data_IF_599650941338
#
_entry.id   IF_599650941338
#
_cell.length_a   1.000
_cell.length_b   1.000
_cell.length_c   1.000
_cell.angle_alpha   90.00
_cell.angle_beta   90.00
_cell.angle_gamma   90.00
#
_symmetry.space_group_name_H-M   'P 1'
#
loop_
_entity.id
_entity.type
_entity.pdbx_description
1 polymer ?
#
# COMPACT_ATOMS: atom_id res chain seq x y z
N UNK A 1 -5.76 -50.34 -23.50
CA UNK A 1 -4.05 -49.26 -22.88
C UNK A 1 -4.47 -47.95 -23.13
N UNK A 2 -4.49 -47.18 -22.33
CA UNK A 2 -5.62 -46.18 -22.18
C UNK A 2 -3.75 -45.22 -21.92
N UNK A 3 -3.73 -44.33 -23.06
CA UNK A 3 -2.79 -43.44 -22.78
C UNK A 3 -2.57 -42.51 -21.72
N UNK A 4 -1.20 -42.18 -20.96
CA UNK A 4 -0.96 -41.49 -20.24
C UNK A 4 -1.92 -39.70 -20.22
N UNK A 5 -2.67 -39.30 -19.88
CA UNK A 5 -3.21 -37.93 -19.85
C UNK A 5 -2.29 -36.98 -19.16
N UNK A 6 -1.41 -36.20 -20.00
CA UNK A 6 -0.36 -35.44 -19.64
C UNK A 6 -1.07 -34.03 -19.09
N UNK A 7 -0.75 -34.23 -17.85
CA UNK A 7 -0.85 -33.12 -16.13
C UNK A 7 -0.58 -31.70 -17.36
N UNK A 8 -1.59 -30.64 -17.19
CA UNK A 8 -1.24 -29.72 -17.58
C UNK A 8 -0.04 -29.13 -16.52
N UNK A 9 0.69 -28.64 -17.13
CA UNK A 9 1.98 -27.57 -15.93
C UNK A 9 1.86 -26.47 -16.05
N UNK A 10 1.36 -25.80 -14.80
CA UNK A 10 1.20 -24.57 -14.28
C UNK A 10 1.91 -23.78 -15.09
N UNK A 11 1.64 -22.98 -15.58
CA UNK A 11 2.58 -21.89 -16.11
C UNK A 11 3.11 -20.93 -14.77
N UNK A 12 4.63 -21.71 -15.44
CA UNK A 12 5.42 -20.82 -14.49
C UNK A 12 5.48 -19.37 -14.53
N UNK A 13 5.62 -18.87 -12.94
CA UNK A 13 5.26 -17.37 -12.85
C UNK A 13 6.18 -16.62 -13.65
N UNK A 14 5.81 -15.59 -14.54
CA UNK A 14 6.85 -14.78 -15.24
C UNK A 14 8.11 -14.44 -14.34
N UNK A 15 8.94 -14.15 -14.63
CA UNK A 15 10.13 -13.60 -14.09
C UNK A 15 10.09 -12.22 -14.07
N UNK A 16 9.99 -11.50 -12.75
CA UNK A 16 10.00 -10.22 -12.26
C UNK A 16 10.88 -9.13 -12.53
N UNK A 17 10.55 -8.15 -13.06
CA UNK A 17 12.47 -6.93 -13.54
C UNK A 17 12.17 -6.48 -12.21
N UNK A 18 13.36 -6.05 -11.43
CA UNK A 18 13.65 -5.67 -10.40
C UNK A 18 13.23 -3.83 -10.51
N UNK A 19 13.68 -3.26 -11.65
CA UNK A 19 13.03 -1.89 -12.25
C UNK A 19 11.56 -1.33 -11.70
N UNK A 20 10.78 -2.46 -12.04
CA UNK A 20 9.48 -2.49 -12.06
C UNK A 20 8.86 -2.94 -10.80
N UNK A 21 9.80 -3.98 -10.03
CA UNK A 21 9.30 -4.19 -8.44
C UNK A 21 9.51 -3.24 -7.36
N UNK A 22 10.76 -2.85 -7.82
CA UNK A 22 11.06 -1.54 -7.18
C UNK A 22 10.14 -0.07 -6.89
N UNK A 23 9.70 -0.06 -8.17
CA UNK A 23 8.74 1.06 -8.27
C UNK A 23 7.41 0.67 -7.81
N UNK A 24 7.31 -0.38 -7.83
CA UNK A 24 5.66 -0.67 -7.15
C UNK A 24 5.78 -0.53 -5.44
N UNK A 25 6.44 -0.78 -4.98
CA UNK A 25 6.82 -0.78 -3.45
C UNK A 25 6.65 1.09 -3.41
N UNK A 26 7.36 1.60 -4.14
CA UNK A 26 7.45 3.06 -4.21
C UNK A 26 6.15 3.78 -4.66
N UNK A 27 5.29 3.03 -5.32
CA UNK A 27 3.90 3.66 -5.45
C UNK A 27 2.63 3.06 -4.66
N UNK A 28 3.30 1.75 -4.45
CA UNK A 28 2.44 1.30 -2.97
C UNK A 28 2.12 2.21 -1.70
N UNK A 29 3.91 3.28 -1.55
CA UNK A 29 3.62 3.85 0.00
C UNK A 29 2.90 4.75 -0.21
N UNK A 30 2.85 5.35 -1.63
CA UNK A 30 1.76 6.78 -1.86
C UNK A 30 1.05 6.74 -2.38
N UNK A 31 0.03 5.26 -2.23
CA UNK A 31 -1.02 5.07 -2.63
C UNK A 31 -1.57 4.71 -1.06
N UNK A 32 -0.98 4.23 -0.07
CA UNK A 32 -0.97 4.59 1.20
C UNK A 32 -1.05 6.12 2.14
N UNK A 33 0.49 6.72 1.25
CA UNK A 33 -0.01 7.92 1.92
C UNK A 33 -0.91 8.77 2.11
N UNK A 34 -1.48 8.46 0.43
CA UNK A 34 -2.54 9.69 -0.25
C UNK A 34 -4.13 8.59 0.28
N UNK A 35 -4.55 7.71 -0.38
CA UNK A 35 -5.57 7.22 -0.14
C UNK A 35 -6.13 6.25 1.11
N UNK A 36 -4.65 6.01 1.96
CA UNK A 36 -4.93 5.21 2.94
C UNK A 36 -5.28 3.67 2.67
N UNK A 37 -4.88 2.92 1.58
CA UNK A 37 -5.17 1.62 1.33
C UNK A 37 -4.11 1.05 1.21
N UNK A 38 -3.48 0.26 2.15
CA UNK A 38 -3.02 -0.06 2.89
C UNK A 38 -2.38 -1.65 2.12
N UNK A 39 -3.68 -2.49 1.79
CA UNK A 39 -3.83 -3.63 1.41
C UNK A 39 -3.89 -3.55 -0.29
N UNK A 40 -2.58 -4.33 -0.75
CA UNK A 40 -2.12 -4.72 -2.11
C UNK A 40 -3.16 -6.04 -2.72
N UNK A 41 -4.03 -6.12 -3.62
CA UNK A 41 -4.34 -7.36 -4.21
C UNK A 41 -2.99 -7.92 -5.13
N UNK A 42 -2.98 -6.92 -6.34
CA UNK A 42 -1.91 -8.08 -7.21
C UNK A 42 -1.25 -6.79 -7.75
N UNK A 43 0.19 -7.09 -8.25
CA UNK A 43 0.99 -6.73 -9.06
C UNK A 43 1.47 -7.16 -10.58
N UNK A 44 1.91 -6.50 -11.40
CA UNK A 44 2.07 -7.01 -13.02
C UNK A 44 3.37 -6.45 -12.78
N UNK A 45 4.78 -6.76 -12.16
CA UNK A 45 6.54 -6.61 -12.53
C UNK A 45 7.42 -7.40 -13.60
N UNK A 46 6.40 -7.50 -14.64
CA UNK A 46 6.91 -8.04 -15.38
C UNK A 46 7.73 -7.68 -16.94
N UNK A 47 8.06 -6.52 -16.88
CA UNK A 47 8.08 -5.35 -17.46
C UNK A 47 9.49 -4.56 -16.78
N UNK A 48 10.56 -4.07 -17.04
CA UNK A 48 11.47 -3.11 -16.80
C UNK A 48 11.32 -1.62 -16.97
N UNK A 49 10.30 -1.29 -18.17
CA UNK A 49 9.74 -0.15 -17.80
C UNK A 49 8.12 -0.16 -17.59
N UNK A 50 7.52 -0.82 -17.29
CA UNK A 50 6.28 -0.41 -17.08
C UNK A 50 5.23 -1.61 -15.57
N UNK A 51 4.65 -1.00 -15.02
CA UNK A 51 4.24 -1.86 -13.79
C UNK A 51 2.76 -1.94 -13.82
N UNK A 52 1.82 -2.57 -12.54
CA UNK A 52 0.58 -2.30 -12.46
C UNK A 52 0.66 -2.58 -10.92
N UNK A 53 -0.27 -2.12 -10.40
CA UNK A 53 -0.86 -2.23 -9.36
C UNK A 53 -2.12 -2.44 -8.46
N UNK A 54 -2.30 -3.28 -7.91
CA UNK A 54 -4.03 -3.35 -7.30
C UNK A 54 -4.27 -3.33 -6.03
N UNK A 55 -4.92 -2.42 -5.57
CA UNK A 55 -4.95 -2.03 -4.32
C UNK A 55 -6.63 -2.84 -3.84
N UNK A 56 -7.00 -3.02 -2.39
CA UNK A 56 -8.40 -2.79 -1.67
C UNK A 56 -8.72 -1.20 -1.31
N UNK A 57 -9.82 -0.96 -2.46
CA UNK A 57 -10.06 0.32 -2.31
C UNK A 57 -11.80 0.60 -2.58
N UNK A 58 -12.31 1.24 -1.28
CA UNK A 58 -14.04 0.93 -0.67
C UNK A 58 -14.40 2.52 -1.32
N UNK A 59 -14.16 3.37 -2.16
CA UNK A 59 -14.65 4.91 -2.58
C UNK A 59 -14.78 3.88 -3.26
N UNK A 60 -16.61 4.89 -3.88
CA UNK A 60 -17.67 4.45 -4.52
C UNK A 60 -16.87 4.95 -6.08
N UNK A 61 -16.53 6.41 -5.98
CA UNK A 61 -16.03 7.19 -7.19
C UNK A 61 -14.44 6.92 -7.88
N UNK A 62 -14.65 7.04 -8.58
CA UNK A 62 -13.01 6.82 -9.47
C UNK A 62 -12.35 8.41 -8.95
N UNK A 63 -11.20 8.01 -8.10
CA UNK A 63 -9.61 8.96 -7.86
C UNK A 63 -10.37 10.17 -8.72
N UNK A 64 -10.11 11.91 -8.25
CA UNK A 64 -9.83 12.64 -9.63
C UNK A 64 -8.39 12.84 -9.47
N UNK A 65 -8.45 13.62 -10.94
CA UNK A 65 -6.99 13.61 -11.79
C UNK A 65 -5.78 14.31 -10.75
N UNK A 66 -6.33 15.18 -9.51
CA UNK A 66 -5.33 16.19 -8.60
C UNK A 66 -4.93 14.72 -7.90
N UNK A 67 -6.02 13.89 -7.02
CA UNK A 67 -5.41 12.81 -6.37
C UNK A 67 -4.66 12.23 -7.00
N UNK A 68 -4.97 11.36 -8.34
CA UNK A 68 -3.58 10.62 -8.80
C UNK A 68 -2.33 11.31 -9.40
N UNK A 69 -2.36 12.72 -9.50
CA UNK A 69 -1.25 13.62 -9.31
C UNK A 69 -0.46 13.56 -7.89
N UNK A 70 -0.74 13.68 -6.91
CA UNK A 70 -0.77 13.70 -5.53
C UNK A 70 0.07 12.41 -5.73
N UNK A 71 -0.33 11.39 -6.01
CA UNK A 71 0.16 9.84 -5.50
C UNK A 71 1.36 9.90 -6.91
N UNK A 72 1.24 10.18 -7.59
CA UNK A 72 2.38 10.72 -8.69
C UNK A 72 3.61 11.50 -8.28
N UNK A 73 3.30 12.68 -7.72
CA UNK A 73 4.23 13.52 -7.29
C UNK A 73 4.67 13.05 -5.94
N UNK A 74 4.12 12.04 -4.97
CA UNK A 74 4.63 11.89 -3.65
C UNK A 74 5.73 10.64 -3.45
N UNK A 75 5.42 9.66 -4.91
CA UNK A 75 6.04 8.46 -5.44
C UNK A 75 7.64 9.31 -6.11
N UNK A 76 7.28 10.72 -7.02
CA UNK A 76 8.72 10.47 -7.49
C UNK A 76 9.64 11.47 -6.10
N UNK A 77 8.87 12.07 -5.27
CA UNK A 77 9.67 12.48 -4.04
C UNK A 77 10.49 11.60 -3.40
N UNK A 78 9.74 10.67 -3.23
CA UNK A 78 10.47 9.10 -2.76
C UNK A 78 11.68 8.74 -3.24
N UNK A 79 11.90 8.94 -4.76
CA UNK A 79 12.35 8.75 -5.35
C UNK A 79 13.86 9.84 -5.40
N UNK A 80 13.15 10.92 -5.61
CA UNK A 80 14.39 12.11 -5.65
C UNK A 80 15.30 11.85 -4.10
N UNK A 81 14.32 11.30 -2.84
CA UNK A 81 14.71 11.51 -1.33
C UNK A 81 15.97 10.25 -1.47
N UNK A 82 16.38 9.14 -2.93
CA UNK A 82 16.93 7.95 -2.67
C UNK A 82 17.27 7.15 -1.61
N UNK A 83 15.80 6.40 -1.15
CA UNK A 83 16.00 5.66 0.26
C UNK A 83 16.22 4.54 -0.15
N UNK A 84 17.32 3.39 0.62
CA UNK A 84 17.72 2.21 0.26
C UNK A 84 17.03 1.89 0.29
N UNK A 85 16.62 0.27 -0.63
CA UNK A 85 16.10 -1.14 -0.51
C UNK A 85 16.51 -1.82 0.88
N UNK A 86 16.45 -1.91 1.67
CA UNK A 86 16.73 -3.11 2.66
C UNK A 86 16.18 -4.15 3.03
N UNK A 87 16.81 -5.20 1.89
CA UNK A 87 16.26 -6.42 1.67
C UNK A 87 16.92 -7.40 2.65
N UNK A 88 15.84 -8.10 3.37
CA UNK A 88 16.52 -9.85 4.62
C UNK A 88 15.80 -10.79 4.35
N UNK A 89 16.49 -11.85 4.78
CA UNK A 89 16.14 -13.42 4.71
C UNK A 89 15.76 -13.29 6.45
N UNK A 90 14.97 -13.93 6.63
CA UNK A 90 14.71 -13.91 8.08
C UNK A 90 13.33 -15.39 8.34
N UNK A 91 13.43 -15.43 10.13
CA UNK A 91 11.92 -16.37 10.11
C UNK A 91 10.81 -15.13 10.26
N UNK A 92 9.91 -16.60 9.34
CA UNK A 92 8.23 -16.11 9.66
C UNK A 92 8.01 -14.78 11.47
N UNK A 93 8.67 -15.81 12.02
CA UNK A 93 8.10 -15.16 13.29
C UNK A 93 9.11 -14.05 13.59
N UNK A 94 10.19 -13.89 13.39
CA UNK A 94 11.28 -12.68 13.59
C UNK A 94 10.40 -11.59 13.44
N UNK A 95 10.28 -11.64 11.09
CA UNK A 95 9.71 -10.54 10.81
C UNK A 95 8.35 -9.91 11.24
N UNK A 96 7.30 -11.01 11.84
CA UNK A 96 5.91 -10.62 12.34
C UNK A 96 6.32 -9.89 13.84
N UNK A 97 7.26 -10.48 14.55
CA UNK A 97 7.87 -9.49 15.70
C UNK A 97 8.28 -7.51 15.29
N UNK A 98 8.93 -8.20 14.18
CA UNK A 98 9.61 -6.77 13.88
C UNK A 98 9.52 -5.87 13.13
N UNK A 99 8.14 -6.17 12.50
CA UNK A 99 7.16 -5.20 12.08
C UNK A 99 5.35 -5.73 11.79
N UNK A 100 5.26 -5.89 13.40
CA UNK A 100 3.80 -5.58 13.82
C UNK A 100 2.83 -4.62 13.54
N UNK A 101 4.00 -3.48 13.55
CA UNK A 101 3.46 -1.82 14.08
C UNK A 101 3.02 -1.54 12.43
N UNK A 102 4.22 -2.36 11.19
CA UNK A 102 3.90 -2.32 9.93
C UNK A 102 4.88 -0.89 9.90
N UNK A 103 5.42 -0.02 8.35
CA UNK A 103 6.07 0.70 8.08
C UNK A 103 5.46 1.65 7.46
N UNK A 104 4.62 2.99 7.94
CA UNK A 104 4.11 3.82 7.14
C UNK A 104 2.46 3.91 6.78
N UNK A 105 1.98 2.40 7.64
CA UNK A 105 0.42 1.86 7.16
C UNK A 105 0.76 0.90 6.33
N UNK A 106 1.91 0.19 5.88
CA UNK A 106 2.01 -0.69 5.20
C UNK A 106 2.41 -1.67 5.84
N UNK A 107 2.14 -3.55 5.62
CA UNK A 107 2.07 -4.32 6.09
C UNK A 107 3.37 -5.29 5.16
N UNK A 108 4.08 -6.53 6.19
CA UNK A 108 4.79 -7.41 5.59
C UNK A 108 3.88 -8.63 4.64
N UNK A 109 2.65 -8.35 5.14
CA UNK A 109 1.90 -9.31 4.10
C UNK A 109 0.45 -8.27 3.04
N UNK A 110 0.28 -9.08 1.58
CA UNK A 110 -0.64 -8.37 1.05
C UNK A 110 -1.93 -9.29 1.03
N UNK A 111 -2.79 -8.91 0.40
CA UNK A 111 -4.36 -9.91 0.27
C UNK A 111 -4.14 -11.37 0.46
N UNK A 112 -3.07 -11.60 -0.44
CA UNK A 112 -3.08 -13.33 -0.50
C UNK A 112 -1.37 -13.39 0.05
N UNK A 113 -1.37 -13.61 1.87
CA UNK A 113 -0.16 -13.79 1.84
C UNK A 113 0.43 -15.31 1.84
N UNK A 114 2.16 -14.72 2.06
CA UNK A 114 2.98 -16.08 1.89
C UNK A 114 2.40 -17.17 2.45
N UNK A 115 2.22 -18.58 2.08
CA UNK A 115 1.75 -19.62 2.31
C UNK A 115 2.50 -20.50 4.08
N UNK A 116 1.58 -20.68 5.21
CA UNK A 116 1.94 -20.67 6.42
C UNK A 116 3.06 -22.13 5.98
N UNK A 117 3.24 -22.74 5.47
CA UNK A 117 4.29 -24.03 5.40
C UNK A 117 5.50 -23.14 5.00
N UNK A 118 5.86 -21.80 4.44
CA UNK A 118 7.08 -20.79 4.53
C UNK A 118 7.57 -20.36 5.71
N UNK A 119 8.09 -20.28 6.06
CA UNK A 119 8.69 -20.63 7.49
C UNK A 119 10.09 -19.62 7.53
N UNK A 120 10.64 -19.36 6.61
CA UNK A 120 12.01 -18.55 6.17
C UNK A 120 10.81 -17.13 4.94
N UNK A 121 11.06 -16.06 5.15
CA UNK A 121 10.86 -15.29 4.55
C UNK A 121 11.81 -14.45 4.00
N UNK A 122 11.79 -13.43 3.01
CA UNK A 122 12.23 -12.21 2.53
C UNK A 122 11.61 -10.95 2.64
N UNK A 123 12.09 -10.48 3.28
CA UNK A 123 11.44 -9.02 3.77
C UNK A 123 12.08 -7.78 3.13
N UNK A 124 11.62 -7.01 2.14
CA UNK A 124 11.83 -5.66 1.78
C UNK A 124 11.20 -4.68 2.44
N UNK A 125 12.43 -3.77 3.02
CA UNK A 125 12.08 -2.38 3.15
C UNK A 125 12.55 -1.08 2.68
N UNK A 126 11.42 -0.04 2.38
CA UNK A 126 11.66 0.90 2.30
C UNK A 126 11.40 1.67 3.68
N UNK A 127 12.81 2.12 4.67
CA UNK A 127 12.35 2.62 5.56
C UNK A 127 11.44 3.56 5.89
N UNK A 128 10.57 4.33 6.74
CA UNK A 128 9.42 4.88 6.89
C UNK A 128 8.71 5.15 5.38
N UNK A 129 8.20 4.44 4.84
CA UNK A 129 7.54 4.31 3.31
C UNK A 129 7.34 2.97 3.12
N UNK A 130 7.63 1.92 3.12
CA UNK A 130 6.78 0.96 2.63
C UNK A 130 7.84 -0.22 3.14
N UNK A 131 6.95 -1.62 3.75
CA UNK A 131 7.43 -2.99 3.83
C UNK A 131 6.87 -4.02 3.22
N UNK A 132 7.02 -4.67 2.74
CA UNK A 132 6.39 -6.11 2.04
C UNK A 132 6.93 -7.46 2.31
N UNK A 133 6.77 -8.55 2.47
CA UNK A 133 7.34 -10.16 2.01
C UNK A 133 7.29 -9.78 0.73
N UNK A 134 8.55 -10.25 0.07
CA UNK A 134 8.92 -9.49 -1.72
C UNK A 134 10.26 -11.16 -1.26
N UNK A 135 10.26 -11.98 -2.26
CA UNK A 135 11.54 -12.60 -2.43
C UNK A 135 12.21 -12.50 -3.90
N UNK A 136 11.71 -11.04 -4.48
CA UNK A 136 12.41 -10.90 -6.21
C UNK A 136 13.64 -9.72 -5.48
N UNK A 137 13.90 -10.16 -6.81
CA UNK A 137 15.25 -8.62 -6.96
C UNK A 137 14.66 -7.40 -6.97
N UNK A 138 15.45 -6.76 -6.70
CA UNK A 138 15.01 -5.24 -6.02
C UNK A 138 16.54 -3.98 -6.75
N UNK A 139 16.43 -2.67 -6.77
CA UNK A 139 17.18 -2.36 -7.06
C UNK A 139 17.54 -1.66 -5.69
N UNK A 140 19.08 -1.27 -5.81
CA UNK A 140 19.85 -1.15 -4.23
C UNK A 140 18.88 0.45 -3.85
N UNK A 141 18.23 1.45 -4.43
CA UNK A 141 17.84 2.40 -3.91
C UNK A 141 16.56 3.04 -4.75
N UNK A 142 15.30 3.87 -4.00
CA UNK A 142 14.49 4.20 -5.11
C UNK A 142 15.29 5.24 -6.07
N UNK A 143 16.29 6.11 -5.81
CA UNK A 143 16.78 7.40 -7.10
C UNK A 143 17.36 6.42 -8.35
N UNK A 144 17.81 4.99 -8.45
CA UNK A 144 18.07 4.13 -9.58
C UNK A 144 16.75 4.27 -10.08
N UNK A 145 15.27 3.94 -9.93
CA UNK A 145 14.18 3.82 -10.44
C UNK A 145 14.08 5.34 -11.69
N UNK A 146 14.89 6.25 -11.70
CA UNK A 146 14.44 7.71 -12.37
C UNK A 146 13.48 8.35 -12.31
N UNK A 147 12.09 7.98 -12.77
CA UNK A 147 10.84 8.65 -12.35
C UNK A 147 9.63 7.73 -12.89
N UNK A 148 8.51 8.25 -11.67
CA UNK A 148 8.01 7.31 -12.35
C UNK A 148 6.07 7.94 -13.26
N UNK A 149 5.85 7.73 -14.10
CA UNK A 149 4.33 8.32 -14.45
C UNK A 149 3.25 7.11 -14.65
N UNK A 150 2.32 8.10 -13.88
CA UNK A 150 1.22 7.02 -13.73
C UNK A 150 0.53 7.40 -15.06
N UNK A 151 0.02 6.07 -16.02
CA UNK A 151 -0.30 6.16 -17.33
C UNK A 151 -2.19 5.82 -17.22
N UNK A 152 -2.51 4.98 -16.14
CA UNK A 152 -4.21 5.22 -15.77
C UNK A 152 -4.46 4.63 -14.89
N UNK A 153 -5.48 4.39 -14.52
CA UNK A 153 -6.30 3.96 -13.50
C UNK A 153 -7.62 3.37 -13.84
N UNK A 154 -7.98 2.25 -13.23
CA UNK A 154 -9.04 1.22 -13.02
C UNK A 154 -9.84 1.35 -11.83
N UNK A 155 -10.78 1.76 -11.88
CA UNK A 155 -11.77 1.54 -11.04
C UNK A 155 -12.69 0.35 -10.89
N UNK A 156 -13.17 -0.55 -9.98
CA UNK A 156 -13.49 -1.29 -10.10
C UNK A 156 -14.33 -1.92 -8.48
N UNK A 157 -15.86 -0.65 -8.38
CA UNK A 157 -16.35 -0.53 -7.40
C UNK A 157 -17.17 -1.99 -6.58
N UNK A 158 -17.58 -2.47 -7.91
CA UNK A 158 -18.04 -3.69 -7.04
C UNK A 158 -17.35 -5.01 -6.88
N UNK A 159 -15.74 -4.53 -6.61
CA UNK A 159 -14.74 -5.52 -6.31
C UNK A 159 -13.85 -4.93 -5.29
N UNK A 160 -14.15 -3.63 -4.91
CA UNK A 160 -12.95 -2.82 -3.97
C UNK A 160 -12.32 -2.57 -4.57
N UNK A 161 -11.77 -2.78 -5.36
CA UNK A 161 -10.44 -2.60 -5.94
C UNK A 161 -10.00 -1.39 -7.07
N UNK A 162 -8.83 -0.65 -6.66
CA UNK A 162 -8.29 0.12 -7.53
C UNK A 162 -6.84 -0.35 -8.01
N UNK A 163 -6.60 -0.11 -9.28
CA UNK A 163 -5.52 -0.10 -10.24
C UNK A 163 -5.01 0.81 -10.46
N UNK A 164 -3.76 0.87 -10.43
CA UNK A 164 -2.93 1.93 -10.95
C UNK A 164 -2.01 1.12 -12.16
N UNK A 165 -1.56 1.61 -13.45
CA UNK A 165 -0.49 1.08 -14.30
C UNK A 165 0.39 2.54 -14.30
N UNK A 166 1.58 2.16 -14.37
CA UNK A 166 2.57 3.15 -14.44
C UNK A 166 3.85 3.01 -15.58
N UNK A 167 4.30 3.99 -16.15
CA UNK A 167 6.02 3.73 -16.36
C UNK A 167 6.59 4.25 -15.94
N UNK A 168 8.07 3.80 -15.71
CA UNK A 168 8.79 4.11 -15.42
C UNK A 168 10.09 5.10 -16.92
N UNK A 169 10.51 6.39 -16.09
CA UNK A 169 10.94 7.20 -17.00
C UNK A 169 12.28 7.16 -16.61
N UNK A 170 13.35 7.82 -17.97
CA UNK A 170 14.60 7.83 -17.23
C UNK A 170 14.99 9.17 -16.11
N UNK A 171 14.15 10.38 -16.60
CA UNK A 171 13.81 11.17 -15.56
C UNK A 171 12.49 12.36 -15.62
N UNK A 172 12.12 12.83 -14.71
CA UNK A 172 10.97 13.10 -14.44
C UNK A 172 10.86 14.55 -16.32
N UNK A 173 9.95 14.75 -16.78
CA UNK A 173 9.92 15.86 -18.05
C UNK A 173 10.31 17.21 -18.00
N UNK A 174 11.38 17.78 -18.35
CA UNK A 174 11.69 19.49 -17.31
C UNK A 174 10.09 19.80 -18.22
N UNK A 175 9.54 20.66 -17.18
CA UNK A 175 7.94 21.82 -17.59
C UNK A 175 8.80 23.08 -17.63
N UNK A 176 9.41 23.32 -18.51
CA UNK A 176 10.45 24.54 -19.25
C UNK A 176 9.50 24.30 -20.61
N UNK A 177 8.12 25.30 -20.36
CA UNK A 177 7.42 25.84 -21.58
C UNK A 177 7.05 27.46 -20.83
N UNK A 178 7.63 28.32 -20.79
CA UNK A 178 7.45 29.68 -20.63
C UNK A 178 6.13 30.21 -20.89
N UNK A 179 5.33 30.53 -20.41
CA UNK A 179 4.45 31.91 -20.88
C UNK A 179 4.52 32.48 -19.32
N UNK A 180 4.89 33.63 -19.31
CA UNK A 180 5.04 34.76 -18.28
C UNK A 180 3.46 35.46 -18.26
N UNK A 181 3.09 36.05 -17.61
CA UNK A 181 2.39 37.49 -16.75
C UNK A 181 2.04 37.12 -15.30
N UNK A 182 2.11 38.42 -14.75
CA UNK A 182 1.89 39.18 -13.58
C UNK A 182 0.77 38.93 -12.59
N UNK A 183 1.35 39.14 -11.22
CA UNK A 183 0.71 40.09 -10.73
C UNK A 183 -0.02 39.41 -8.97
N UNK A 184 0.15 39.33 -7.95
CA UNK A 184 -0.32 40.19 -6.89
C UNK A 184 -1.33 40.20 -6.17
N UNK A 185 -2.00 39.61 -5.20
CA UNK A 185 -1.96 40.46 -4.23
C UNK A 185 -2.02 39.53 -2.77
N UNK A 186 -1.85 40.40 -1.51
CA UNK A 186 -1.64 39.59 -0.44
C UNK A 186 -2.74 39.97 0.95
N UNK A 187 -3.38 38.92 1.37
CA UNK A 187 -3.61 39.10 3.02
C UNK A 187 -3.81 38.19 3.61
N UNK A 188 -3.03 38.13 4.57
CA UNK A 188 -3.21 38.27 6.27
C UNK A 188 -4.48 37.83 6.55
N UNK A 189 -3.83 36.97 7.66
CA UNK A 189 -4.27 35.93 9.06
C UNK A 189 -5.77 36.16 9.47
N UNK A 190 -6.03 34.55 10.37
CA UNK A 190 -5.76 34.71 11.89
C UNK A 190 -6.79 33.52 12.13
N UNK A 191 -6.35 33.19 13.52
CA UNK A 191 -6.06 31.90 13.91
C UNK A 191 -7.84 31.41 14.42
N UNK A 192 -7.99 30.90 14.43
CA UNK A 192 -9.25 30.12 16.11
C UNK A 192 -8.37 28.32 15.85
N UNK A 193 -8.13 28.11 16.70
CA UNK A 193 -7.69 27.32 17.77
C UNK A 193 -8.85 25.63 17.90
N UNK A 194 -9.58 24.84 17.60
CA UNK A 194 -10.33 24.39 18.06
C UNK A 194 -9.43 23.09 18.60
N UNK A 195 -9.48 22.73 19.97
CA UNK A 195 -8.81 21.37 20.43
C UNK A 195 -9.75 20.57 20.70
N UNK A 196 -9.77 19.83 19.60
CA UNK A 196 -10.77 18.32 19.17
C UNK A 196 -9.81 17.14 20.00
N UNK A 197 -10.17 16.41 20.88
CA UNK A 197 -9.29 15.69 21.84
C UNK A 197 -9.37 14.35 20.98
N UNK A 198 -8.65 13.82 19.92
CA UNK A 198 -8.56 12.40 19.39
C UNK A 198 -8.22 11.23 20.07
N UNK A 199 -9.27 10.69 20.41
CA UNK A 199 -8.65 9.55 20.82
C UNK A 199 -9.01 8.33 19.36
N UNK A 200 -7.41 8.53 19.18
CA UNK A 200 -7.37 7.49 17.72
C UNK A 200 -6.32 6.78 18.25
N UNK A 201 -6.37 5.42 17.85
CA UNK A 201 -5.30 4.60 17.92
C UNK A 201 -4.12 4.64 17.25
N UNK A 202 -2.58 4.57 18.26
CA UNK A 202 -1.73 5.11 17.91
C UNK A 202 -1.03 3.60 17.40
N UNK A 203 -0.68 3.21 16.30
CA UNK A 203 0.03 2.03 15.20
C UNK A 203 1.09 1.25 16.93
N UNK A 204 1.37 1.61 17.99
CA UNK A 204 1.63 0.74 18.82
C UNK A 204 0.87 -0.48 19.45
N UNK A 205 -0.65 0.09 19.27
CA UNK A 205 -1.24 -1.17 19.99
C UNK A 205 -2.00 -2.23 19.52
N UNK A 206 -0.98 -3.51 19.93
CA UNK A 206 -1.13 -5.00 19.61
C UNK A 206 -2.21 -5.67 20.72
N UNK A 207 -3.02 -4.40 21.69
CA UNK A 207 -4.01 -5.11 22.06
C UNK A 207 -4.84 -5.63 21.43
N UNK A 208 -5.21 -7.20 21.22
CA UNK A 208 -6.39 -7.88 21.05
C UNK A 208 -8.00 -7.06 21.66
N UNK A 209 -7.61 -6.88 22.79
CA UNK A 209 -8.80 -6.48 23.72
C UNK A 209 -9.12 -5.08 23.13
N UNK A 210 -7.89 -4.23 23.38
CA UNK A 210 -8.09 -2.77 22.97
C UNK A 210 -8.69 -2.95 21.01
N UNK A 211 -8.22 -3.08 20.26
CA UNK A 211 -7.88 -3.50 18.84
C UNK A 211 -10.05 -4.40 18.89
N UNK A 212 -10.29 -4.71 19.59
CA UNK A 212 -11.57 -5.42 19.09
C UNK A 212 -13.02 -4.47 19.96
N UNK A 213 -12.36 -3.85 21.41
CA UNK A 213 -13.25 -2.25 21.83
C UNK A 213 -13.30 -1.78 20.73
N UNK A 214 -11.97 -0.86 19.96
CA UNK A 214 -12.45 -0.17 18.96
C UNK A 214 -13.40 -0.26 18.12
N UNK A 215 -13.10 -1.53 17.14
CA UNK A 215 -13.83 -2.19 16.63
C UNK A 215 -15.56 -1.83 17.13
N UNK A 216 -15.81 -2.37 17.91
CA UNK A 216 -17.46 -2.34 19.15
C UNK A 216 -17.71 -0.55 18.88
N UNK A 217 -16.56 0.04 19.27
CA UNK A 217 -16.63 1.40 19.46
C UNK A 217 -17.43 2.12 18.15
N UNK A 218 -16.23 1.89 17.33
CA UNK A 218 -16.45 1.99 15.62
C UNK A 218 -18.19 1.70 15.30
N UNK A 219 -18.63 0.61 15.20
CA UNK A 219 -19.44 -0.09 15.24
C UNK A 219 -21.04 0.52 15.81
N UNK A 220 -20.68 0.85 17.51
CA UNK A 220 -21.56 1.51 18.44
C UNK A 220 -22.38 2.80 18.36
N UNK A 221 -20.84 3.62 17.05
CA UNK A 221 -21.33 4.73 17.31
C UNK A 221 -21.76 5.24 15.84
N UNK A 222 -21.89 4.27 14.93
CA UNK A 222 -22.67 4.11 13.81
C UNK A 222 -24.39 3.72 14.28
N UNK A 223 -24.52 2.68 15.24
CA UNK A 223 -26.00 1.77 15.35
C UNK A 223 -26.48 3.39 15.96
N UNK A 224 -26.05 3.81 16.90
CA UNK A 224 -25.85 4.68 17.95
C UNK A 224 -26.20 6.60 17.23
N UNK A 225 -26.25 6.10 15.85
CA UNK A 225 -26.69 7.34 15.34
C UNK A 225 -27.45 7.60 14.00
N UNK A 226 -28.28 5.85 14.17
CA UNK A 226 -28.78 5.49 12.85
C UNK A 226 -28.40 5.93 11.34
N UNK A 227 -27.16 6.24 11.43
CA UNK A 227 -26.52 6.31 9.82
C UNK A 227 -26.12 4.87 9.05
N UNK A 228 -26.16 4.65 8.10
CA UNK A 228 -25.92 3.39 7.20
C UNK A 228 -24.19 3.85 7.42
N UNK A 229 -23.44 2.87 7.57
CA UNK A 229 -21.82 2.73 7.69
C UNK A 229 -21.38 3.62 6.86
N UNK A 230 -20.60 4.13 6.70
CA UNK A 230 -19.47 5.46 5.65
C UNK A 230 -18.88 4.31 5.53
N UNK A 231 -18.29 4.63 4.28
CA UNK A 231 -16.97 3.68 3.39
C UNK A 231 -15.91 4.15 3.81
N UNK A 232 -15.80 4.96 4.78
CA UNK A 232 -14.29 5.47 5.64
C UNK A 232 -14.40 4.83 6.72
N UNK A 233 -15.90 4.37 7.77
CA UNK A 233 -15.86 3.70 8.85
C UNK A 233 -15.33 2.48 8.48
N UNK A 234 -16.30 1.71 7.28
CA UNK A 234 -15.43 0.55 6.91
C UNK A 234 -13.95 0.18 6.26
N UNK A 235 -13.66 0.86 5.84
CA UNK A 235 -12.19 1.14 5.83
C UNK A 235 -10.92 1.37 7.12
N UNK A 236 -11.62 1.51 8.08
CA UNK A 236 -10.91 2.03 9.25
C UNK A 236 -10.97 0.74 10.24
N UNK A 237 -11.85 -0.14 9.86
CA UNK A 237 -12.38 -1.63 10.80
C UNK A 237 -12.14 -2.51 9.42
N UNK A 238 -11.73 -2.66 8.75
CA UNK A 238 -10.97 -3.62 7.63
C UNK A 238 -9.23 -3.26 7.65
N UNK A 239 -9.01 -1.93 7.92
CA UNK A 239 -7.42 -1.68 8.77
C UNK A 239 -6.92 -2.17 9.67
N UNK A 240 -8.10 -2.11 10.81
CA UNK A 240 -8.21 -2.71 12.33
C UNK A 240 -8.04 -3.98 11.89
N UNK A 241 -8.72 -5.11 11.38
CA UNK A 241 -9.32 -6.05 11.12
C UNK A 241 -7.93 -6.86 10.46
N UNK A 242 -7.30 -6.11 9.50
CA UNK A 242 -5.85 -6.36 8.90
C UNK A 242 -4.85 -6.51 10.09
N UNK A 243 -4.47 -5.55 10.75
CA UNK A 243 -3.76 -5.59 12.18
C UNK A 243 -4.25 -6.35 12.85
N UNK A 244 -5.17 -6.28 13.20
CA UNK A 244 -5.86 -8.07 13.92
C UNK A 244 -5.35 -9.07 13.28
N UNK A 245 -5.38 -9.90 11.90
CA UNK A 245 -5.17 -10.51 11.29
C UNK A 245 -3.49 -10.36 11.43
N UNK A 246 -2.63 -9.59 11.29
CA UNK A 246 -1.20 -9.69 11.34
C UNK A 246 -0.63 -9.88 12.74
N UNK A 247 -1.34 -9.39 13.95
CA UNK A 247 -1.46 -9.80 15.41
C UNK A 247 -1.78 -11.03 15.73
N UNK A 248 -2.63 -11.94 14.24
CA UNK A 248 -2.87 -13.15 15.06
C UNK A 248 -2.24 -14.12 14.63
N UNK A 249 -1.53 -14.15 13.23
CA UNK A 249 -0.45 -14.45 12.71
C UNK A 249 0.64 -15.08 13.53
N UNK A 250 1.20 -13.21 14.44
CA UNK A 250 2.19 -13.87 15.50
C UNK A 250 1.91 -14.65 16.28
N UNK A 251 0.77 -14.49 16.99
CA UNK A 251 0.12 -15.61 17.81
C UNK A 251 0.22 -17.22 17.42
N UNK A 252 0.35 -17.31 16.34
CA UNK A 252 -0.27 -18.80 15.91
C UNK A 252 -1.63 -19.24 15.52
N UNK A 253 -2.41 -17.93 15.60
CA UNK A 253 -3.71 -18.66 15.31
C UNK A 253 -3.74 -18.94 13.95
N UNK A 254 -4.08 -19.59 13.36
CA UNK A 254 -4.86 -19.86 11.99
C UNK A 254 -6.44 -19.28 11.87
N UNK A 255 -6.57 -17.93 11.27
CA UNK A 255 -7.96 -17.35 11.26
C UNK A 255 -8.51 -18.42 9.73
N UNK A 256 -8.85 -19.43 9.89
CA UNK A 256 -9.78 -19.83 9.00
C UNK A 256 -11.27 -19.04 9.50
N UNK A 257 -11.34 -18.15 8.14
CA UNK A 257 -12.89 -17.40 7.90
C UNK A 257 -13.58 -18.23 7.17
#
# INVERSE_FOLDING_TARGET
MTEPQTVPKTPTPKAREPSSDSACHVVKGALVTVLNTPITISVDCSNAKKGRIAVEYHGTEKPKEDIVKKIQDEANRIIKENIPFHTQKMSRKEAEEKYKSGVNNTFIYDKFPVPEAIQEITVVELKDWNVNCCAHSHLKSTGEIGAISITGINHRASKNELEFRFDILASLPDNNNNNNNNKDKKQTTNNSKVESTESGLSSKDTNIQHISQEIYNIISRDINSNQVMTDKTRSEIESILTILKNASYSKGLSSKI
#
